data_IF_625740692847
#
_entry.id   IF_625740692847
#
_cell.length_a   1.000
_cell.length_b   1.000
_cell.length_c   1.000
_cell.angle_alpha   90.00
_cell.angle_beta   90.00
_cell.angle_gamma   90.00
#
_symmetry.space_group_name_H-M   'P 1'
#
loop_
_entity.id
_entity.type
_entity.pdbx_description
1 polymer ?
#
# COMPACT_ATOMS: atom_id res chain seq x y z
N UNK A 1 -29.37 19.23 -9.09
CA UNK A 1 -28.33 18.28 -8.35
C UNK A 1 -27.46 17.79 -9.43
N UNK A 2 -26.45 18.04 -9.26
CA UNK A 2 -25.38 17.80 -10.30
C UNK A 2 -25.02 16.41 -10.10
N UNK A 3 -25.11 15.44 -11.27
CA UNK A 3 -24.49 14.01 -11.62
C UNK A 3 -23.32 14.11 -11.70
N UNK A 4 -22.55 13.56 -10.63
CA UNK A 4 -20.91 13.13 -10.48
C UNK A 4 -21.01 12.22 -11.59
N UNK A 5 -20.22 12.24 -12.71
CA UNK A 5 -19.92 11.70 -13.76
C UNK A 5 -18.97 10.75 -12.76
N UNK A 6 -18.64 9.20 -12.12
CA UNK A 6 -17.63 8.46 -12.19
C UNK A 6 -17.05 8.15 -13.06
N UNK A 7 -15.98 7.34 -13.80
CA UNK A 7 -15.03 6.97 -14.36
C UNK A 7 -14.17 5.98 -13.56
N UNK A 8 -14.34 4.95 -14.20
CA UNK A 8 -13.13 3.81 -13.63
C UNK A 8 -11.73 4.48 -14.11
N UNK A 9 -10.96 4.07 -12.90
CA UNK A 9 -9.71 4.28 -13.30
C UNK A 9 -8.83 3.27 -13.38
N UNK A 10 -8.37 3.10 -13.88
CA UNK A 10 -7.31 1.57 -14.47
C UNK A 10 -6.21 1.46 -13.50
N UNK A 11 -5.60 0.81 -12.73
CA UNK A 11 -3.85 0.74 -12.16
C UNK A 11 -3.46 0.01 -13.50
N UNK A 12 -2.11 0.33 -14.12
CA UNK A 12 -1.66 -0.20 -14.75
C UNK A 12 -0.35 -0.95 -13.54
N UNK A 13 0.00 -2.09 -13.06
CA UNK A 13 0.86 -1.95 -11.99
C UNK A 13 2.13 -2.44 -12.35
N UNK A 14 2.45 -2.57 -13.73
CA UNK A 14 3.62 -2.41 -14.75
C UNK A 14 4.32 -1.20 -14.47
N UNK A 15 3.64 -0.09 -14.78
CA UNK A 15 3.77 1.17 -14.41
C UNK A 15 4.08 1.83 -13.34
N UNK A 16 2.99 1.19 -12.86
CA UNK A 16 3.26 1.75 -10.89
C UNK A 16 2.89 0.70 -9.79
N UNK A 17 4.08 -0.19 -9.86
CA UNK A 17 4.08 -1.49 -9.00
C UNK A 17 4.18 -1.09 -7.33
N UNK A 18 4.73 0.16 -7.16
CA UNK A 18 4.57 0.78 -5.63
C UNK A 18 3.70 1.77 -5.57
N UNK A 19 3.30 1.35 -4.03
CA UNK A 19 1.94 2.40 -4.32
C UNK A 19 1.75 2.76 -2.70
N UNK A 20 1.30 4.05 -2.75
CA UNK A 20 0.97 4.32 -0.95
C UNK A 20 -0.33 4.55 -0.99
N UNK A 21 -1.36 4.40 -0.24
CA UNK A 21 -2.62 5.12 0.17
C UNK A 21 -2.33 5.89 1.36
N UNK A 22 -2.99 7.12 1.80
CA UNK A 22 -2.39 7.40 3.18
C UNK A 22 -3.69 8.31 3.54
N UNK A 23 -3.91 9.09 5.03
CA UNK A 23 -5.23 9.71 5.48
C UNK A 23 -5.55 9.29 6.36
N UNK A 24 -6.35 10.65 7.39
CA UNK A 24 -6.46 10.37 8.62
C UNK A 24 -7.15 9.20 8.90
N UNK A 25 -7.41 8.76 10.23
CA UNK A 25 -8.22 7.69 10.79
C UNK A 25 -9.56 8.00 9.86
N UNK A 26 -10.33 6.81 9.81
CA UNK A 26 -11.61 6.59 9.13
C UNK A 26 -11.46 7.71 7.63
N UNK A 27 -10.70 7.83 6.77
CA UNK A 27 -10.40 8.09 5.69
C UNK A 27 -11.43 7.63 4.54
N UNK A 28 -11.02 6.20 4.92
CA UNK A 28 -11.42 4.66 3.71
C UNK A 28 -10.63 4.21 3.41
N UNK A 29 -9.04 4.47 4.38
CA UNK A 29 -7.59 4.04 3.63
C UNK A 29 -7.51 2.30 3.57
N UNK A 30 -7.92 1.70 4.69
CA UNK A 30 -8.19 0.33 4.33
C UNK A 30 -9.00 -0.35 3.71
N UNK A 31 -10.13 -0.19 3.19
CA UNK A 31 -10.92 -0.03 2.61
C UNK A 31 -10.31 0.08 1.12
N UNK A 32 -9.77 1.11 0.61
CA UNK A 32 -9.00 1.44 -0.86
C UNK A 32 -8.10 0.10 -0.91
N UNK A 33 -7.04 0.35 0.08
CA UNK A 33 -6.15 -0.79 -0.08
C UNK A 33 -6.08 -2.63 -0.10
N UNK A 34 -7.71 -2.38 0.60
CA UNK A 34 -8.12 -4.20 0.35
C UNK A 34 -8.79 -3.81 -0.70
N UNK A 35 -9.63 -3.55 -1.97
CA UNK A 35 -10.09 -3.20 -3.08
C UNK A 35 -8.70 -3.44 -4.06
N UNK A 36 -7.87 -2.58 -3.68
CA UNK A 36 -6.78 -2.59 -4.96
C UNK A 36 -6.24 -4.29 -4.58
N UNK A 37 -5.72 -4.89 -3.64
CA UNK A 37 -5.66 -5.95 -3.36
C UNK A 37 -6.55 -6.90 -3.78
N UNK A 38 -7.37 -7.08 -3.73
CA UNK A 38 -8.68 -8.06 -4.13
C UNK A 38 -8.51 -7.90 -5.73
N UNK A 39 -8.49 -7.06 -6.08
CA UNK A 39 -8.31 -6.54 -7.79
C UNK A 39 -6.85 -7.18 -8.19
N UNK A 40 -5.98 -6.95 -7.60
CA UNK A 40 -4.64 -7.35 -8.01
C UNK A 40 -4.73 -8.75 -7.82
N UNK A 41 -5.25 -9.52 -7.05
CA UNK A 41 -5.43 -10.77 -7.13
C UNK A 41 -6.48 -11.59 -8.17
N UNK A 42 -7.38 -10.81 -8.55
CA UNK A 42 -8.04 -11.30 -9.04
C UNK A 42 -8.06 -11.24 -10.86
N UNK A 43 -7.11 -10.45 -11.04
CA UNK A 43 -6.73 -9.61 -12.30
C UNK A 43 -5.33 -9.96 -12.84
N UNK A 44 -4.52 -9.91 -11.71
CA UNK A 44 -2.79 -10.36 -11.83
C UNK A 44 -2.57 -11.31 -11.23
N UNK A 45 -2.98 -12.14 -10.67
CA UNK A 45 -2.94 -13.33 -9.90
C UNK A 45 -1.97 -13.07 -9.14
N UNK A 46 -1.92 -12.45 -8.45
CA UNK A 46 -0.52 -11.94 -7.51
C UNK A 46 -0.80 -13.01 -5.89
N UNK A 47 0.69 -13.14 -5.71
CA UNK A 47 0.53 -13.54 -4.28
C UNK A 47 0.88 -12.90 -3.66
N UNK A 48 0.01 -12.56 -2.19
CA UNK A 48 -0.07 -11.50 -1.51
C UNK A 48 0.79 -11.98 -0.15
N UNK A 49 1.05 -10.89 0.67
CA UNK A 49 2.05 -11.01 1.88
C UNK A 49 1.10 -9.50 2.77
N UNK A 50 0.68 -9.58 3.86
CA UNK A 50 -0.51 -8.69 4.22
C UNK A 50 0.69 -8.54 6.00
N UNK A 51 0.46 -7.37 6.11
CA UNK A 51 1.48 -7.09 7.25
C UNK A 51 0.90 -6.05 8.02
N UNK A 52 0.24 -6.14 9.43
CA UNK A 52 -0.75 -5.54 9.70
C UNK A 52 -0.22 -4.96 11.02
N UNK A 53 1.06 -3.79 11.04
CA UNK A 53 1.80 -3.08 11.72
C UNK A 53 0.99 -2.26 13.05
N UNK A 54 -0.30 -1.98 12.96
CA UNK A 54 -1.77 -1.57 14.15
C UNK A 54 -1.58 -2.64 14.89
N UNK A 55 -1.98 -4.12 14.42
CA UNK A 55 -3.05 -4.82 14.95
C UNK A 55 -4.22 -4.92 14.81
N UNK A 56 -4.60 -3.93 14.29
CA UNK A 56 -6.32 -3.10 14.42
C UNK A 56 -7.16 -4.02 13.85
N UNK A 57 -7.58 -5.05 13.58
CA UNK A 57 -8.08 -6.15 13.08
C UNK A 57 -9.02 -6.14 12.02
N UNK A 58 -8.46 -5.19 11.33
CA UNK A 58 -9.07 -4.73 10.16
C UNK A 58 -8.75 -6.08 9.01
N UNK A 59 -7.51 -6.83 9.22
CA UNK A 59 -7.37 -8.16 8.28
C UNK A 59 -7.54 -9.41 8.94
N UNK A 60 -8.15 -9.50 9.84
CA UNK A 60 -8.56 -10.51 11.10
C UNK A 60 -8.82 -11.61 10.47
N UNK A 61 -9.83 -11.36 9.29
CA UNK A 61 -10.04 -12.78 8.49
C UNK A 61 -8.71 -13.41 7.85
N UNK A 62 -7.75 -12.86 7.76
CA UNK A 62 -6.46 -13.85 7.27
C UNK A 62 -5.93 -14.39 8.52
N UNK A 63 -6.49 -14.57 9.74
CA UNK A 63 -5.60 -15.16 10.95
C UNK A 63 -5.01 -16.69 10.88
N UNK A 64 -4.07 -17.28 10.66
CA UNK A 64 -3.94 -18.46 10.66
C UNK A 64 -3.40 -18.84 9.00
N UNK A 65 -2.84 -17.67 8.23
CA UNK A 65 -2.45 -17.93 7.40
C UNK A 65 -0.97 -17.05 7.33
N UNK A 66 0.17 -17.78 6.58
CA UNK A 66 1.33 -17.92 6.90
C UNK A 66 2.02 -16.78 6.16
N UNK A 67 1.53 -15.95 5.28
CA UNK A 67 1.59 -14.71 4.54
C UNK A 67 1.04 -13.34 5.08
N UNK A 68 0.14 -13.97 6.74
CA UNK A 68 -0.29 -12.93 7.45
C UNK A 68 0.05 -12.64 8.86
N UNK A 69 0.40 -11.16 9.25
CA UNK A 69 1.24 -11.15 10.38
C UNK A 69 0.48 -9.70 11.37
N UNK A 70 -0.12 -9.37 12.13
CA UNK A 70 -0.36 -8.54 13.26
C UNK A 70 0.03 -8.17 14.67
N UNK A 71 0.67 -9.33 14.90
CA UNK A 71 1.67 -9.52 16.19
C UNK A 71 3.31 -9.61 15.56
N UNK A 72 3.75 -10.92 15.13
CA UNK A 72 4.93 -11.17 14.61
C UNK A 72 5.05 -10.58 13.12
N UNK A 73 5.31 -9.75 12.90
CA UNK A 73 4.88 -8.53 11.59
C UNK A 73 6.32 -8.64 11.45
N UNK A 74 7.59 -8.64 12.06
CA UNK A 74 9.15 -8.86 11.50
C UNK A 74 9.22 -9.94 10.46
N UNK A 75 9.39 -11.03 11.46
CA UNK A 75 9.11 -12.27 10.42
C UNK A 75 8.71 -12.86 9.15
N UNK A 76 7.11 -12.03 9.11
CA UNK A 76 6.06 -12.33 8.07
C UNK A 76 7.05 -11.29 7.08
N UNK A 77 7.22 -10.34 7.36
CA UNK A 77 7.93 -8.50 6.25
C UNK A 77 9.61 -9.05 5.50
N UNK A 78 10.19 -10.04 6.42
CA UNK A 78 11.52 -10.45 6.47
C UNK A 78 11.22 -11.85 5.83
N UNK A 79 10.01 -13.01 5.61
CA UNK A 79 9.99 -13.79 4.62
C UNK A 79 9.90 -13.07 3.30
N UNK A 80 9.21 -12.35 3.04
CA UNK A 80 8.46 -11.47 2.34
C UNK A 80 9.98 -10.73 1.41
N UNK A 81 10.85 -10.31 2.05
CA UNK A 81 12.18 -9.55 1.77
C UNK A 81 13.07 -10.58 1.08
N UNK A 82 13.13 -12.10 2.07
CA UNK A 82 13.99 -12.98 1.15
C UNK A 82 13.50 -13.48 0.44
N UNK A 83 12.31 -13.42 0.18
CA UNK A 83 11.34 -13.93 -1.41
C UNK A 83 12.43 -13.65 -2.91
N UNK A 84 11.93 -11.99 -2.24
CA UNK A 84 12.48 -10.89 -3.26
C UNK A 84 13.93 -11.02 -3.35
N UNK A 85 14.49 -11.42 -2.32
CA UNK A 85 15.66 -11.57 -2.99
C UNK A 85 16.62 -13.10 -4.18
N UNK A 86 15.89 -13.90 -3.29
CA UNK A 86 16.01 -14.98 -3.80
C UNK A 86 15.43 -15.29 -5.26
N UNK A 87 14.76 -13.99 -5.89
CA UNK A 87 14.42 -13.68 -7.57
C UNK A 87 15.69 -12.58 -7.83
N UNK A 88 16.05 -12.00 -6.53
CA UNK A 88 16.86 -11.20 -7.40
C UNK A 88 18.45 -12.32 -7.66
N UNK A 89 18.75 -13.27 -6.82
CA UNK A 89 19.91 -13.98 -6.93
C UNK A 89 19.66 -15.09 -8.06
N UNK A 90 18.19 -15.31 -8.68
CA UNK A 90 17.73 -15.94 -10.06
C UNK A 90 17.50 -17.71 -8.90
N UNK A 91 17.45 -17.22 -8.31
CA UNK A 91 16.92 -19.11 -7.06
C UNK A 91 15.33 -19.03 -7.44
N UNK A 92 15.08 -17.99 -7.36
CA UNK A 92 13.15 -17.89 -7.88
C UNK A 92 12.84 -17.25 -9.39
N UNK A 93 12.76 -17.99 -10.35
CA UNK A 93 12.58 -17.86 -11.49
C UNK A 93 11.05 -17.09 -11.63
N UNK A 94 10.21 -17.42 -11.23
CA UNK A 94 8.68 -17.19 -11.09
C UNK A 94 8.53 -15.95 -11.51
N UNK A 95 7.48 -15.42 -12.38
CA UNK A 95 7.15 -14.64 -12.62
C UNK A 95 5.89 -14.32 -12.45
N UNK A 96 5.41 -15.10 -11.60
CA UNK A 96 3.83 -14.24 -10.64
C UNK A 96 4.38 -12.77 -10.11
N UNK A 97 3.13 -12.01 -9.93
CA UNK A 97 3.32 -10.95 -9.19
C UNK A 97 3.24 -11.05 -7.61
N UNK A 98 4.60 -10.97 -6.95
CA UNK A 98 4.37 -10.95 -5.21
C UNK A 98 4.24 -9.55 -4.78
N UNK A 99 3.14 -9.77 -3.60
CA UNK A 99 2.53 -8.01 -3.36
C UNK A 99 2.98 -7.98 -2.44
N UNK A 100 3.70 -7.37 -1.49
CA UNK A 100 3.46 -6.80 0.01
C UNK A 100 2.17 -5.76 0.12
N UNK A 101 1.64 -5.97 0.65
CA UNK A 101 0.38 -5.26 1.50
C UNK A 101 1.17 -4.67 3.27
N UNK A 102 1.50 -3.80 3.47
CA UNK A 102 1.90 -2.86 4.58
C UNK A 102 1.05 -1.74 5.01
N UNK A 103 0.00 -1.98 5.99
CA UNK A 103 -0.69 -1.53 6.92
C UNK A 103 -0.26 -0.50 8.47
N UNK A 104 0.66 0.79 8.40
CA UNK A 104 0.89 0.86 9.33
C UNK A 104 2.29 1.23 9.83
N UNK A 105 3.16 0.99 8.42
CA UNK A 105 4.34 1.11 8.73
C UNK A 105 5.23 2.07 9.83
N UNK A 106 4.80 3.37 9.87
CA UNK A 106 5.16 3.98 10.86
C UNK A 106 5.11 3.48 12.33
N UNK A 107 3.41 3.25 12.55
CA UNK A 107 3.20 2.11 14.10
C UNK A 107 3.87 0.53 14.04
N UNK A 108 4.30 0.33 13.13
CA UNK A 108 5.22 -0.95 12.84
C UNK A 108 7.06 -0.65 13.52
N UNK A 109 7.02 0.16 13.00
CA UNK A 109 8.74 0.68 13.24
C UNK A 109 9.06 1.35 14.35
N UNK A 110 7.80 2.31 15.31
CA UNK A 110 7.54 2.98 16.53
C UNK A 110 7.63 1.56 17.42
N UNK A 111 6.92 0.30 17.27
CA UNK A 111 7.50 -0.64 17.79
C UNK A 111 8.11 -1.82 18.21
N UNK A 112 9.48 -1.50 17.39
CA UNK A 112 10.47 -2.12 17.30
C UNK A 112 11.67 -1.18 18.87
N UNK A 113 12.26 -2.17 19.83
CA UNK A 113 12.92 -1.17 20.83
C UNK A 113 14.31 -0.51 20.41
N UNK A 114 14.81 -1.86 19.07
CA UNK A 114 16.08 -0.98 19.00
C UNK A 114 16.61 -0.29 17.48
N UNK A 115 16.92 1.31 17.41
CA UNK A 115 16.60 1.59 16.94
C UNK A 115 17.57 1.09 14.98
N UNK A 116 18.50 -0.04 15.98
CA UNK A 116 19.31 -0.78 14.63
C UNK A 116 18.40 -1.24 13.64
N UNK A 117 17.70 -2.28 14.73
CA UNK A 117 16.34 -3.15 13.83
C UNK A 117 15.69 -2.51 13.38
N UNK A 118 14.88 -0.97 13.47
CA UNK A 118 14.59 -0.20 12.75
C UNK A 118 14.93 0.60 11.50
N UNK A 119 16.32 0.73 11.77
CA UNK A 119 17.07 1.43 10.27
C UNK A 119 17.33 -0.16 9.62
N UNK A 120 17.12 -1.20 9.66
CA UNK A 120 17.50 -2.37 9.30
C UNK A 120 15.89 -2.44 8.22
N UNK A 121 15.39 -2.66 8.84
CA UNK A 121 13.58 -2.85 8.06
C UNK A 121 13.61 -1.63 7.09
N UNK A 122 13.88 -0.68 7.62
CA UNK A 122 13.61 0.97 6.46
C UNK A 122 14.40 0.55 5.76
N UNK A 123 15.82 0.09 5.55
CA UNK A 123 16.88 -0.04 4.53
C UNK A 123 16.13 -1.43 3.68
N UNK A 124 15.46 -2.50 4.44
CA UNK A 124 14.63 -3.69 3.26
C UNK A 124 13.53 -2.84 2.12
N UNK A 125 12.52 -2.30 3.03
CA UNK A 125 11.51 -1.43 2.42
C UNK A 125 12.07 -0.67 1.66
N UNK A 126 13.06 0.46 1.67
CA UNK A 126 14.11 0.99 0.68
C UNK A 126 14.33 -0.03 -0.82
N UNK A 127 15.08 -0.68 -0.47
CA UNK A 127 15.11 -1.93 -1.35
C UNK A 127 14.09 -2.34 -1.94
N UNK A 128 13.37 -2.59 -1.63
CA UNK A 128 11.65 -3.07 -2.36
C UNK A 128 11.42 -1.68 -3.27
N UNK A 129 11.01 -1.08 -2.39
CA UNK A 129 10.74 0.26 -3.43
C UNK A 129 11.81 0.75 -4.45
N UNK A 130 12.71 0.72 -4.51
CA UNK A 130 14.02 1.07 -5.61
C UNK A 130 14.01 -0.37 -6.59
N UNK A 131 13.87 -1.28 -6.17
CA UNK A 131 14.22 -2.96 -6.78
C UNK A 131 13.30 -3.73 -7.48
N UNK A 132 12.00 -3.49 -6.67
CA UNK A 132 11.10 -5.03 -6.43
C UNK A 132 10.40 -4.76 -8.28
N UNK A 133 10.50 -3.85 -8.99
CA UNK A 133 9.08 -3.40 -9.93
C UNK A 133 10.55 -4.52 -10.99
N UNK A 134 11.79 -4.48 -10.80
CA UNK A 134 12.31 -5.47 -11.98
C UNK A 134 12.38 -7.38 -11.59
N UNK A 135 11.82 -7.44 -10.47
CA UNK A 135 11.44 -8.97 -10.11
C UNK A 135 9.66 -9.35 -9.67
N UNK A 136 9.32 -8.40 -10.37
CA UNK A 136 7.53 -8.38 -10.25
C UNK A 136 7.32 -8.36 -8.99
N UNK A 137 8.21 -7.67 -7.73
CA UNK A 137 7.37 -7.88 -6.86
C UNK A 137 7.34 -5.98 -5.98
N UNK A 138 5.71 -5.90 -5.86
CA UNK A 138 5.15 -5.02 -5.51
C UNK A 138 5.10 -4.39 -4.32
N UNK A 139 4.93 -3.13 -4.16
CA UNK A 139 4.34 -2.98 -2.25
C UNK A 139 2.99 -1.65 -2.11
N UNK A 140 2.41 -1.98 -1.34
CA UNK A 140 1.45 -1.37 -1.32
C UNK A 140 1.51 -0.79 0.50
N UNK A 141 1.68 0.52 0.80
CA UNK A 141 1.91 1.40 1.76
C UNK A 141 0.18 1.70 2.10
N UNK A 142 -0.41 1.38 3.30
CA UNK A 142 -1.52 2.08 3.67
C UNK A 142 -1.11 2.76 5.13
N UNK A 143 -1.18 4.16 5.33
CA UNK A 143 -0.36 4.71 6.05
C UNK A 143 -1.26 6.07 7.04
N UNK A 144 -1.78 6.09 7.81
CA UNK A 144 -2.26 7.39 8.59
C UNK A 144 -1.74 9.09 8.24
N UNK A 145 -0.57 8.80 8.36
CA UNK A 145 0.77 10.01 8.08
C UNK A 145 1.56 9.97 7.32
N UNK A 146 1.90 10.48 6.17
CA UNK A 146 3.24 10.16 5.59
C UNK A 146 4.29 11.01 6.20
N UNK A 147 5.38 10.73 7.07
CA UNK A 147 6.30 11.69 7.77
C UNK A 147 7.65 11.04 7.20
N UNK A 148 8.40 12.02 7.17
CA UNK A 148 9.72 12.05 6.55
C UNK A 148 10.94 11.27 6.97
N UNK A 149 10.62 10.93 8.68
CA UNK A 149 10.62 10.26 9.35
C UNK A 149 11.02 8.98 9.21
N UNK A 150 10.26 8.10 8.46
CA UNK A 150 9.74 7.26 7.90
C UNK A 150 10.47 6.82 6.54
N UNK A 151 10.23 7.71 5.95
CA UNK A 151 10.60 7.55 4.51
C UNK A 151 11.85 8.30 3.58
N UNK A 152 13.02 7.96 4.77
CA UNK A 152 14.06 8.99 4.40
C UNK A 152 14.23 8.20 3.17
N UNK A 153 14.44 9.19 1.87
CA UNK A 153 15.36 8.65 0.81
C UNK A 153 14.77 7.97 0.17
N UNK A 154 13.80 7.63 0.05
CA UNK A 154 12.78 6.79 -0.93
C UNK A 154 11.33 6.56 -1.34
N UNK A 155 10.88 7.85 -0.26
CA UNK A 155 9.51 8.29 -1.07
C UNK A 155 8.84 8.87 -2.44
N UNK A 156 9.87 8.84 -3.02
CA UNK A 156 9.85 9.16 -4.57
C UNK A 156 10.00 7.73 -5.13
N UNK A 157 10.04 6.82 -4.89
CA UNK A 157 9.65 5.55 -5.53
C UNK A 157 8.72 5.25 -5.66
N UNK A 158 7.41 5.75 -4.78
CA UNK A 158 5.78 5.57 -4.84
C UNK A 158 5.36 6.35 -6.18
N UNK A 159 4.79 5.17 -6.85
CA UNK A 159 4.26 5.53 -8.48
C UNK A 159 3.25 5.85 -8.64
N UNK A 160 2.47 4.71 -7.27
CA UNK A 160 1.00 5.11 -7.34
C UNK A 160 0.40 5.80 -5.60
N UNK A 161 0.17 7.03 -5.42
CA UNK A 161 0.10 7.58 -4.71
C UNK A 161 -1.08 8.11 -4.22
N UNK A 162 -2.09 7.50 -3.43
CA UNK A 162 -3.31 8.11 -2.96
C UNK A 162 -3.90 9.19 -1.56
N UNK A 163 -4.15 9.85 -1.91
CA UNK A 163 -4.43 10.56 -0.72
C UNK A 163 -5.77 10.90 -0.63
N UNK A 164 -6.53 9.99 0.68
CA UNK A 164 -8.05 10.10 1.16
C UNK A 164 -8.18 11.36 2.00
N UNK A 165 -9.60 11.74 1.85
CA UNK A 165 -10.09 12.75 2.95
C UNK A 165 -9.12 13.95 3.34
N UNK A 166 -8.96 14.72 3.86
CA UNK A 166 -8.59 15.98 4.49
C UNK A 166 -7.01 15.31 5.15
N UNK A 167 -6.12 15.69 4.29
CA UNK A 167 -4.77 15.12 4.23
C UNK A 167 -3.98 16.35 5.48
N UNK A 168 -3.10 16.08 5.92
CA UNK A 168 -2.38 16.96 6.95
C UNK A 168 -1.47 17.93 5.96
N UNK A 169 -0.83 18.97 6.34
CA UNK A 169 0.14 19.76 5.30
C UNK A 169 1.26 19.55 5.08
N UNK A 170 2.02 18.06 5.76
CA UNK A 170 3.00 17.23 5.72
C UNK A 170 3.00 16.80 4.71
N UNK A 171 2.00 15.46 4.67
CA UNK A 171 1.49 15.28 3.76
C UNK A 171 0.79 15.74 2.18
N UNK A 172 0.48 16.71 2.29
CA UNK A 172 0.49 17.20 0.73
C UNK A 172 1.54 18.04 0.82
N UNK A 173 2.40 18.87 1.36
CA UNK A 173 3.96 19.07 0.93
C UNK A 173 4.68 18.24 0.49
N UNK A 174 4.43 17.04 0.96
CA UNK A 174 5.42 15.55 0.24
C UNK A 174 5.16 15.28 -0.99
N UNK A 175 3.75 14.94 -0.76
CA UNK A 175 3.40 14.05 -2.34
C UNK A 175 2.40 14.87 -3.34
N UNK A 176 1.79 16.26 -3.19
CA UNK A 176 0.65 17.20 -3.82
C UNK A 176 1.74 18.37 -4.21
N UNK A 177 2.88 18.82 -3.68
CA UNK A 177 3.34 20.61 -3.69
C UNK A 177 2.97 21.29 -5.17
N UNK A 178 3.49 20.53 -6.30
CA UNK A 178 2.72 21.00 -7.38
C UNK A 178 1.45 21.12 -7.97
N UNK A 179 0.29 20.40 -6.73
CA UNK A 179 -1.11 20.45 -7.16
C UNK A 179 -1.71 21.05 -6.01
N UNK A 180 -1.44 21.35 -4.99
CA UNK A 180 -1.86 22.13 -3.87
C UNK A 180 -2.88 23.26 -4.34
N UNK A 181 -2.78 23.69 -4.94
CA UNK A 181 -4.17 25.35 -5.87
C UNK A 181 -4.92 24.28 -5.89
N UNK A 182 -4.99 23.16 -6.37
CA UNK A 182 -5.71 22.19 -6.97
C UNK A 182 -6.75 21.38 -6.02
N UNK A 183 -6.33 21.49 -4.85
CA UNK A 183 -6.72 20.51 -4.26
C UNK A 183 -8.07 21.52 -3.22
N UNK A 184 -8.88 20.97 -3.18
CA UNK A 184 -10.32 21.41 -2.64
C UNK A 184 -10.31 21.24 -0.95
N UNK A 185 -10.40 21.92 -0.18
CA UNK A 185 -10.91 21.73 1.36
C UNK A 185 -11.97 20.50 1.87
N UNK A 186 -11.87 20.49 2.43
CA UNK A 186 -13.12 19.46 2.97
C UNK A 186 -13.49 18.44 2.41
N UNK A 187 -12.92 17.26 1.71
CA UNK A 187 -12.64 15.86 0.99
C UNK A 187 -13.67 15.06 1.88
N UNK A 188 -14.89 14.47 1.13
CA UNK A 188 -15.65 13.59 2.05
C UNK A 188 -14.96 12.01 2.43
N UNK A 189 -15.21 11.66 3.31
CA UNK A 189 -14.65 10.13 3.89
C UNK A 189 -15.07 9.14 2.34
N UNK A 190 -13.33 8.68 1.63
CA UNK A 190 -13.90 7.54 0.83
C UNK A 190 -13.04 8.56 -0.37
N UNK A 191 -13.29 9.96 -0.56
CA UNK A 191 -12.64 11.14 -1.56
C UNK A 191 -11.41 11.53 -1.43
N UNK A 192 -10.27 11.94 -2.68
CA UNK A 192 -9.22 12.52 -2.42
C UNK A 192 -8.48 12.95 -3.81
N UNK A 193 -7.21 12.28 -3.61
CA UNK A 193 -6.45 12.94 -5.15
C UNK A 193 -5.81 11.20 -4.90
N UNK A 194 -4.79 11.34 -6.25
CA UNK A 194 -4.06 10.66 -6.79
C UNK A 194 -3.56 11.27 -7.52
N UNK A 195 -2.05 10.64 -8.12
CA UNK A 195 -0.89 10.96 -8.83
C UNK A 195 -0.32 9.33 -9.12
N UNK A 196 -0.12 9.39 -10.65
CA UNK A 196 0.56 8.12 -11.38
C UNK A 196 2.10 8.69 -11.72
N UNK A 197 3.08 8.19 -11.12
CA UNK A 197 4.19 8.66 -11.92
C UNK A 197 4.61 10.16 -11.37
N UNK A 198 3.97 10.65 -10.69
CA UNK A 198 4.28 12.34 -10.01
C UNK A 198 3.53 12.98 -10.91
N UNK A 199 3.32 12.80 -12.22
CA UNK A 199 2.48 13.44 -13.09
C UNK A 199 1.18 13.49 -13.65
N UNK A 200 -0.06 12.43 -13.06
CA UNK A 200 -1.25 12.20 -13.26
C UNK A 200 -2.14 12.66 -12.29
N UNK A 201 -2.27 13.53 -11.51
CA UNK A 201 -3.14 14.26 -11.17
C UNK A 201 -4.69 14.26 -11.06
N UNK A 202 -5.24 13.21 -10.09
CA UNK A 202 -6.85 13.42 -10.72
C UNK A 202 -7.48 12.88 -9.22
N UNK A 203 -8.54 13.62 -9.28
CA UNK A 203 -9.44 13.70 -7.82
C UNK A 203 -10.03 12.17 -7.90
N UNK A 204 -10.25 11.61 -7.04
CA UNK A 204 -10.50 10.24 -6.89
C UNK A 204 -12.03 9.70 -5.43
N UNK A 205 -12.50 8.64 -6.15
CA UNK A 205 -13.68 8.14 -4.79
C UNK A 205 -13.47 6.72 -4.79
N UNK A 206 -13.27 6.61 -3.61
CA UNK A 206 -13.04 4.73 -3.37
C UNK A 206 -14.71 4.57 -3.60
N UNK A 207 -14.90 3.40 -4.67
CA UNK A 207 -16.32 2.41 -4.92
C UNK A 207 -16.89 2.01 -3.71
N UNK A 208 -17.94 2.18 -3.25
CA UNK A 208 -18.80 1.01 -2.36
C UNK A 208 -18.62 -0.25 -2.84
N UNK A 209 -17.91 -1.23 -1.79
CA UNK A 209 -18.14 -2.66 -2.30
C UNK A 209 -19.37 -3.27 -1.84
N UNK A 210 -20.10 -3.94 -2.72
CA UNK A 210 -21.25 -4.46 -2.27
C UNK A 210 -21.02 -5.65 -1.83
N UNK A 211 -20.46 -6.63 -1.90
CA UNK A 211 -19.49 -7.99 -1.21
C UNK A 211 -18.38 -8.28 -0.52
N UNK A 212 -18.49 -7.78 0.42
CA UNK A 212 -17.16 -7.75 1.21
C UNK A 212 -16.92 -9.12 1.15
N UNK A 213 -17.38 -10.22 1.65
CA UNK A 213 -17.00 -11.51 2.11
C UNK A 213 -16.31 -11.75 0.62
N UNK A 214 -16.78 -11.36 -0.65
CA UNK A 214 -16.39 -11.87 -1.92
C UNK A 214 -14.87 -10.93 -2.17
N UNK A 215 -14.74 -9.98 -1.59
CA UNK A 215 -13.58 -9.39 -1.53
C UNK A 215 -12.58 -9.70 -0.50
N UNK A 216 -12.89 -10.17 0.75
CA UNK A 216 -12.53 -10.89 1.71
C UNK A 216 -11.58 -12.19 0.94
N UNK A 217 -12.64 -13.02 0.45
CA UNK A 217 -12.08 -14.83 -0.41
C UNK A 217 -11.10 -14.12 -1.28
N UNK A 218 -11.37 -13.36 -2.13
CA UNK A 218 -10.20 -12.71 -3.09
C UNK A 218 -8.89 -12.55 -2.24
N UNK A 219 -8.91 -11.58 -1.55
CA UNK A 219 -7.34 -11.60 -0.66
C UNK A 219 -6.77 -12.98 -0.16
N UNK A 220 -7.52 -13.52 0.51
CA UNK A 220 -7.26 -14.78 0.96
C UNK A 220 -6.89 -15.27 0.10
N UNK A 221 -7.33 -15.69 -1.08
CA UNK A 221 -6.77 -16.81 -1.93
C UNK A 221 -5.38 -16.01 -2.72
N UNK A 222 -5.23 -15.02 -2.72
CA UNK A 222 -3.68 -14.12 -2.75
C UNK A 222 -2.55 -14.74 -1.72
N UNK A 223 -3.38 -14.78 -0.55
CA UNK A 223 -2.17 -14.76 0.71
C UNK A 223 -1.98 -16.47 0.95
N UNK A 224 -2.93 -17.10 0.55
CA UNK A 224 -2.79 -18.60 0.81
C UNK A 224 -2.28 -19.57 -0.75
N UNK A 225 -2.06 -18.56 -1.59
CA UNK A 225 -0.97 -18.89 -2.41
C UNK A 225 0.52 -19.20 -2.55
#
# INVERSE_FOLDING_TARGET
MRQELRIPIDWDTEAAPMGCCFGTTGSGKTYAVKLLCGKLVKYGNAKLTVCDGKGGGDFDFLKGCDRYAAIDVTAVFDRFYNSFLARQRGEDESRDIMCLLFDEWSAYLDGLDEKKQMEAQRKKLGQLLRLGHSFRTHVLLSQQRMDSTYFQGFRENFNLVIGLSNLSKESRDMFFSEYKEQMEPDRARGTGYMTVNGASFTPVAVPKVNDLDKLHRAILAGVTR
#
